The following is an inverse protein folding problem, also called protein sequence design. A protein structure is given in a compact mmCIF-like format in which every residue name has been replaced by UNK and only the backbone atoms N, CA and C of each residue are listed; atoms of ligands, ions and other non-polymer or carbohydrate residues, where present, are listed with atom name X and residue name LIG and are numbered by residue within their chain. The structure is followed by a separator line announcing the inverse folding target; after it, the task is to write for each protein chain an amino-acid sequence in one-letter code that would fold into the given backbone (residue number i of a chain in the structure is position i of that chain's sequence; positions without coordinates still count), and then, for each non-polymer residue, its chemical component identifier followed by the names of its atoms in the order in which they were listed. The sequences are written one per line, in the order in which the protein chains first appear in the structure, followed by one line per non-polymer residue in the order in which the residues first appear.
data_IF_948617385172
#
_entry.id   IF_948617385172
#
_cell.length_a   1.000
_cell.length_b   1.000
_cell.length_c   1.000
_cell.angle_alpha   90.00
_cell.angle_beta   90.00
_cell.angle_gamma   90.00
#
_symmetry.space_group_name_H-M   'P 1'
#
loop_
_entity.id
_entity.type
_entity.pdbx_description
1 polymer ?
#
# COMPACT_ATOMS: atom_id res chain seq x y z
N UNK A 1 19.67 -9.13 -4.05
CA UNK A 1 18.22 -9.64 -3.95
C UNK A 1 17.92 -8.28 -3.27
N UNK A 2 16.50 -7.59 -3.58
CA UNK A 2 15.80 -6.51 -2.50
C UNK A 2 14.82 -7.46 -1.79
N UNK A 3 14.45 -6.93 -0.39
CA UNK A 3 13.68 -7.59 0.22
C UNK A 3 12.29 -7.33 -0.29
N UNK A 4 11.12 -7.63 -0.38
CA UNK A 4 9.67 -8.17 -0.15
C UNK A 4 9.23 -7.61 1.20
N UNK A 5 8.77 -7.02 1.41
CA UNK A 5 8.12 -6.66 2.47
C UNK A 5 5.94 -6.92 2.38
N UNK A 6 5.34 -7.32 2.95
CA UNK A 6 3.81 -7.80 3.21
C UNK A 6 3.34 -6.62 4.82
N UNK A 7 2.68 -6.15 4.16
CA UNK A 7 2.05 -5.16 5.45
C UNK A 7 -0.01 -5.48 4.99
N UNK A 8 -0.52 -6.12 5.79
CA UNK A 8 -1.94 -6.17 5.67
C UNK A 8 -2.48 -4.51 7.04
N UNK A 9 -3.55 -3.82 6.22
CA UNK A 9 -4.06 -2.82 7.01
C UNK A 9 -5.07 -3.79 8.13
N UNK A 10 -5.03 -4.31 9.17
CA UNK A 10 -5.58 -4.75 10.24
C UNK A 10 -6.27 -3.08 10.44
N UNK A 11 -7.07 -3.28 11.90
CA UNK A 11 -7.47 -2.17 12.19
C UNK A 11 -6.74 -1.06 13.08
N UNK A 12 -5.31 -1.05 12.65
CA UNK A 12 -4.24 -0.14 12.80
C UNK A 12 -4.81 0.99 12.19
N UNK A 13 -4.88 2.70 13.26
CA UNK A 13 -4.69 3.72 12.87
C UNK A 13 -3.97 4.18 12.06
N UNK A 14 -3.86 4.98 11.24
CA UNK A 14 -3.35 5.19 9.70
C UNK A 14 -1.82 5.43 10.23
N UNK A 15 -1.75 5.85 11.17
CA UNK A 15 -0.29 6.58 11.51
C UNK A 15 0.56 5.45 11.96
N UNK A 16 -0.05 4.38 12.65
CA UNK A 16 0.61 2.81 12.95
C UNK A 16 0.99 2.33 11.61
N UNK A 17 0.36 2.36 10.89
CA UNK A 17 0.40 1.99 9.32
C UNK A 17 1.88 2.85 8.85
N UNK A 18 2.02 3.52 9.13
CA UNK A 18 2.80 4.65 8.29
C UNK A 18 4.21 4.51 9.56
N UNK A 19 3.80 4.56 10.58
CA UNK A 19 4.91 3.83 11.36
C UNK A 19 6.20 2.68 11.03
N UNK A 20 5.24 1.78 11.07
CA UNK A 20 5.64 0.41 10.64
C UNK A 20 6.93 0.66 8.98
N UNK A 21 5.71 1.20 8.02
CA UNK A 21 6.55 1.98 6.71
C UNK A 21 7.97 2.69 6.84
N UNK A 22 7.80 3.40 8.17
CA UNK A 22 9.12 4.16 8.08
C UNK A 22 9.95 3.45 8.78
N UNK A 23 9.95 2.55 9.87
CA UNK A 23 10.91 2.08 10.52
C UNK A 23 11.29 0.79 9.82
N UNK A 24 11.15 0.47 8.72
CA UNK A 24 11.68 -0.16 7.57
C UNK A 24 11.98 0.20 6.70
N UNK A 25 11.94 1.77 6.72
CA UNK A 25 12.43 2.63 5.31
C UNK A 25 11.91 2.59 3.83
N UNK A 26 10.67 1.97 4.00
CA UNK A 26 10.13 1.73 3.07
C UNK A 26 9.48 3.15 1.96
N UNK A 27 9.46 3.28 1.26
CA UNK A 27 9.60 4.59 0.48
C UNK A 27 8.21 4.38 -0.41
N UNK A 28 8.07 3.58 -1.03
CA UNK A 28 6.77 2.72 -1.93
C UNK A 28 6.13 1.68 -1.32
N UNK A 29 4.50 1.58 -1.79
CA UNK A 29 3.46 0.43 -1.65
C UNK A 29 2.46 0.45 -2.45
N UNK A 30 2.81 -0.82 -2.94
CA UNK A 30 2.03 -1.34 -3.86
C UNK A 30 0.65 -1.96 -3.26
N UNK A 31 -0.40 -1.13 -3.97
CA UNK A 31 -1.82 -1.50 -3.75
C UNK A 31 -2.37 -2.56 -4.61
N UNK A 32 -2.33 -4.19 -4.06
CA UNK A 32 -2.62 -5.24 -4.86
C UNK A 32 -3.80 -5.81 -4.96
N UNK A 33 -4.91 -4.66 -4.25
CA UNK A 33 -6.48 -5.06 -4.10
C UNK A 33 -6.73 -4.85 -5.43
N UNK A 34 -7.57 -5.57 -6.11
CA UNK A 34 -8.78 -5.62 -7.81
C UNK A 34 -9.71 -4.87 -7.66
N UNK A 35 -10.57 -4.67 -6.34
CA UNK A 35 -11.58 -3.43 -5.68
C UNK A 35 -10.58 -2.85 -4.35
N UNK A 36 -9.84 -1.33 -4.22
CA UNK A 36 -9.28 -1.32 -3.44
C UNK A 36 -10.11 0.13 -3.02
N UNK A 37 -11.29 0.11 -3.24
CA UNK A 37 -12.12 0.47 -2.69
C UNK A 37 -13.11 -0.02 -1.09
N UNK A 38 -12.69 0.65 0.02
CA UNK A 38 -13.22 -0.08 1.55
C UNK A 38 -14.29 0.67 2.29
N UNK A 39 -15.13 0.31 2.77
CA UNK A 39 -15.81 1.46 4.10
C UNK A 39 -14.89 1.51 4.91
N UNK A 40 -13.95 1.91 5.57
CA UNK A 40 -13.01 2.42 5.77
C UNK A 40 -12.71 3.72 4.93
N UNK A 41 -12.70 5.12 4.78
CA UNK A 41 -12.91 5.59 4.74
C UNK A 41 -10.91 6.37 3.91
N UNK A 42 -10.13 6.34 5.06
CA UNK A 42 -8.84 6.35 5.64
C UNK A 42 -8.00 5.28 4.43
N UNK A 43 -8.37 3.93 4.14
CA UNK A 43 -7.74 3.06 3.41
C UNK A 43 -7.92 3.00 1.86
N UNK A 44 -9.41 3.86 1.44
CA UNK A 44 -9.53 4.13 -0.21
C UNK A 44 -8.28 4.80 -0.88
N UNK A 45 -7.70 4.68 -2.30
CA UNK A 45 -6.86 5.10 -2.45
C UNK A 45 -6.49 6.38 -2.61
N UNK A 46 -7.07 7.29 -2.78
CA UNK A 46 -7.12 8.99 -2.70
C UNK A 46 -6.37 9.45 -1.67
N UNK A 47 -7.57 9.38 0.00
CA UNK A 47 -7.15 9.33 0.91
C UNK A 47 -5.77 8.92 1.43
N UNK A 48 -5.10 7.15 1.41
CA UNK A 48 -4.49 6.78 1.70
C UNK A 48 -2.85 7.20 0.52
N UNK A 49 -3.18 7.90 -0.22
CA UNK A 49 -2.37 8.32 -1.37
C UNK A 49 -1.64 9.70 -0.18
N UNK A 50 -2.58 10.21 -0.66
CA UNK A 50 -2.40 12.00 0.04
C UNK A 50 -1.58 11.69 1.33
N UNK A 51 -1.52 10.81 2.58
CA UNK A 51 -1.37 10.27 3.70
C UNK A 51 0.01 9.97 3.30
N UNK A 52 0.35 9.10 2.52
CA UNK A 52 1.61 8.37 2.40
C UNK A 52 2.43 9.60 1.47
N UNK A 53 2.02 10.46 0.78
CA UNK A 53 2.63 11.78 0.11
C UNK A 53 3.32 12.79 1.07
N UNK A 54 2.45 12.63 2.35
CA UNK A 54 2.72 13.84 3.60
C UNK A 54 4.22 13.02 4.11
N UNK A 55 4.55 11.76 4.05
CA UNK A 55 5.18 11.18 4.31
C UNK A 55 6.67 10.90 3.11
N UNK A 56 6.62 11.59 2.66
CA UNK A 56 7.95 10.75 0.89
C UNK A 56 7.46 9.29 0.69
N UNK A 57 6.54 9.25 0.97
CA UNK A 57 6.22 7.59 0.23
C UNK A 57 4.85 7.31 -0.86
N UNK A 58 5.56 6.57 -1.25
CA UNK A 58 4.54 6.31 -3.03
C UNK A 58 3.45 5.03 -2.89
N UNK A 59 2.27 6.07 -3.02
CA UNK A 59 1.29 4.75 -3.59
C UNK A 59 1.01 4.37 -4.69
N UNK A 60 1.25 3.13 -5.45
CA UNK A 60 1.17 2.15 -6.56
C UNK A 60 -0.23 1.88 -6.59
N UNK A 61 -0.79 1.41 -7.78
CA UNK A 61 -1.42 0.61 -7.79
C UNK A 61 -1.07 -0.82 -8.68
N UNK A 62 -1.15 -2.05 -7.92
CA UNK A 62 -1.07 -3.00 -8.73
C UNK A 62 -1.18 -3.53 -10.11
N UNK A 63 -0.31 -3.05 -11.15
CA UNK A 63 -0.79 -2.98 -12.56
C UNK A 63 -1.51 -4.31 -12.97
N UNK A 64 -2.52 -4.07 -13.95
CA UNK A 64 -2.95 -5.56 -14.71
C UNK A 64 -2.57 -6.32 -15.04
N UNK A 65 -1.80 -5.65 -15.69
CA UNK A 65 -0.70 -6.33 -16.76
C UNK A 65 0.40 -7.47 -15.99
N UNK A 66 0.65 -7.31 -14.33
CA UNK A 66 1.18 -7.99 -13.63
C UNK A 66 0.45 -9.77 -13.07
N UNK A 67 -1.12 -9.64 -13.60
CA UNK A 67 -2.05 -10.92 -13.15
C UNK A 67 -1.29 -11.76 -14.58
N UNK A 68 -0.75 -11.48 -15.57
CA UNK A 68 -0.58 -13.35 -16.88
C UNK A 68 1.25 -13.45 -15.98
N UNK A 69 1.23 -13.46 -15.27
CA UNK A 69 2.56 -14.36 -14.59
C UNK A 69 2.01 -15.67 -13.88
N UNK A 70 0.73 -15.86 -14.37
CA UNK A 70 0.24 -17.08 -13.55
C UNK A 70 -0.79 -17.85 -14.51
N UNK A 71 -0.21 -17.97 -15.68
CA UNK A 71 -0.57 -18.63 -16.59
C UNK A 71 0.25 -19.48 -17.52
N UNK A 72 0.77 -20.53 -16.38
CA UNK A 72 1.81 -21.53 -17.17
C UNK A 72 0.98 -23.01 -16.84
#
# INVERSE_FOLDING_TARGET
MHPVYTIGYSNHELETFIGLLRANHITAVVDVRSQPNSRLPQVNPEPLRAALRRHGIMLQAGSRSDRTLGRL
#
